data_IF_296138579696
#
_entry.id   IF_296138579696
#
_cell.length_a   1.000
_cell.length_b   1.000
_cell.length_c   1.000
_cell.angle_alpha   90.00
_cell.angle_beta   90.00
_cell.angle_gamma   90.00
#
_symmetry.space_group_name_H-M   'P 1'
#
loop_
_entity.id
_entity.type
_entity.pdbx_description
1 polymer ?
#
# COMPACT_ATOMS: atom_id res chain seq x y z
N UNK A 1 1.07 17.46 17.62
CA UNK A 1 1.31 15.97 17.65
C UNK A 1 1.70 15.59 16.07
N UNK A 2 2.73 14.85 16.52
CA UNK A 2 3.59 14.58 15.48
C UNK A 2 3.15 13.58 13.99
N UNK A 3 2.59 14.33 12.82
CA UNK A 3 2.31 13.60 11.84
C UNK A 3 2.84 12.92 11.65
N UNK A 4 2.57 11.70 11.86
CA UNK A 4 3.69 10.36 11.37
C UNK A 4 3.52 10.39 9.82
N UNK A 5 4.40 10.71 9.25
CA UNK A 5 4.62 9.98 7.78
C UNK A 5 5.37 9.03 7.80
N UNK A 6 4.23 8.12 6.97
CA UNK A 6 4.93 6.64 6.34
C UNK A 6 5.04 6.70 5.41
N UNK A 7 6.12 5.71 5.04
CA UNK A 7 6.59 5.38 3.31
C UNK A 7 5.95 4.09 3.10
N UNK A 8 6.13 3.66 1.26
CA UNK A 8 6.01 2.46 1.38
C UNK A 8 6.58 1.10 1.78
N UNK A 9 7.72 1.54 2.07
CA UNK A 9 8.42 0.32 3.12
C UNK A 9 7.90 0.13 4.33
N UNK A 10 7.32 1.33 4.78
CA UNK A 10 6.53 1.10 6.09
C UNK A 10 5.27 -0.21 6.11
N UNK A 11 4.63 0.33 5.05
CA UNK A 11 3.68 -0.49 4.97
C UNK A 11 4.03 -1.82 4.13
N UNK A 12 5.03 -1.78 3.12
CA UNK A 12 5.38 -2.88 2.92
C UNK A 12 5.78 -4.18 4.30
N UNK A 13 6.33 -3.48 5.29
CA UNK A 13 6.86 -4.25 6.62
C UNK A 13 5.12 -4.69 7.38
N UNK A 14 4.28 -4.50 7.05
CA UNK A 14 2.84 -4.62 7.61
C UNK A 14 2.41 -5.65 6.75
N UNK A 15 1.93 -5.29 5.50
CA UNK A 15 1.26 -6.33 4.76
C UNK A 15 1.97 -7.38 3.63
N UNK A 16 3.37 -7.57 4.33
CA UNK A 16 3.67 -8.53 3.55
C UNK A 16 3.64 -8.79 1.55
N UNK A 17 3.54 -7.50 1.33
CA UNK A 17 3.47 -7.23 0.00
C UNK A 17 4.59 -6.24 -0.51
N UNK A 18 5.20 -6.20 -1.66
CA UNK A 18 5.90 -5.63 -2.48
C UNK A 18 5.56 -4.29 -2.82
N UNK A 19 6.60 -3.16 -2.68
CA UNK A 19 6.06 -2.08 -3.31
C UNK A 19 5.40 -1.52 -4.72
N UNK A 20 5.86 -2.32 -5.58
CA UNK A 20 5.56 -2.57 -6.94
C UNK A 20 3.70 -3.00 -7.26
N UNK A 21 3.56 -3.63 -6.23
CA UNK A 21 2.21 -4.50 -5.78
C UNK A 21 1.62 -3.31 -5.44
N UNK A 22 1.78 -2.69 -4.29
CA UNK A 22 1.31 -1.06 -3.45
C UNK A 22 1.07 -0.35 -4.57
N UNK A 23 2.24 -0.07 -5.52
CA UNK A 23 2.35 1.14 -6.55
C UNK A 23 1.18 0.63 -7.84
N UNK A 24 1.05 -0.50 -7.89
CA UNK A 24 -0.17 -0.63 -8.96
C UNK A 24 -1.52 -0.58 -8.41
N UNK A 25 -1.39 -0.76 -7.47
CA UNK A 25 -3.15 -0.66 -6.82
C UNK A 25 -3.54 0.96 -6.82
N UNK A 26 -2.24 1.79 -6.55
CA UNK A 26 -2.23 3.37 -6.78
C UNK A 26 -3.15 3.80 -8.01
N UNK A 27 -2.56 2.97 -9.09
CA UNK A 27 -2.58 2.88 -10.80
C UNK A 27 -3.65 2.29 -11.01
N UNK A 28 -4.39 1.12 -10.10
CA UNK A 28 -5.39 0.78 -10.45
C UNK A 28 -6.98 1.33 -10.00
N UNK A 29 -6.18 2.59 -9.14
CA UNK A 29 -7.22 3.27 -8.18
C UNK A 29 -8.13 2.14 -6.99
N UNK A 30 -7.34 0.87 -6.23
CA UNK A 30 -7.41 0.17 -5.73
C UNK A 30 -7.35 0.96 -3.93
N UNK A 31 -6.53 1.32 -4.40
CA UNK A 31 -6.22 2.22 -2.93
C UNK A 31 -5.58 3.92 -3.08
N UNK A 32 -5.77 4.56 -2.08
CA UNK A 32 -5.82 6.11 -2.35
C UNK A 32 -4.22 6.42 -2.83
N UNK A 33 -4.15 7.47 -3.79
CA UNK A 33 -2.80 7.99 -4.28
C UNK A 33 -2.11 8.07 -2.97
N UNK A 34 -1.15 7.88 -3.38
CA UNK A 34 0.11 8.62 -2.55
C UNK A 34 0.61 10.47 -2.26
N UNK A 35 0.45 11.29 -1.86
CA UNK A 35 0.99 12.41 -1.32
C UNK A 35 2.47 12.44 -1.69
N UNK A 36 2.88 13.23 -2.07
CA UNK A 36 4.23 13.76 -2.52
C UNK A 36 4.26 15.01 -1.38
N UNK A 37 5.53 14.74 -1.10
CA UNK A 37 6.39 15.81 -0.34
C UNK A 37 6.68 17.12 -1.33
N UNK A 38 7.12 18.02 -1.04
CA UNK A 38 8.00 19.07 -1.70
C UNK A 38 9.49 18.21 -2.04
N UNK A 39 9.72 16.99 -2.11
CA UNK A 39 11.04 16.56 -2.80
C UNK A 39 10.57 15.30 -3.51
N UNK A 40 9.44 15.29 -3.94
CA UNK A 40 8.96 14.52 -4.49
C UNK A 40 8.65 12.87 -4.03
N UNK A 41 9.04 12.95 -2.86
CA UNK A 41 8.72 11.58 -2.30
C UNK A 41 7.30 11.14 -1.82
N UNK A 42 6.68 10.08 -2.03
CA UNK A 42 5.43 9.39 -1.61
C UNK A 42 5.62 9.20 -0.17
N UNK A 43 4.96 9.73 0.25
CA UNK A 43 4.40 9.43 2.14
C UNK A 43 2.77 9.14 2.03
N UNK A 44 2.64 8.67 3.22
CA UNK A 44 1.18 8.10 3.55
C UNK A 44 1.18 8.89 5.15
N UNK A 45 -0.46 9.35 5.63
CA UNK A 45 -0.53 9.27 6.71
C UNK A 45 -1.20 8.42 7.00
N UNK A 46 -1.16 8.05 8.88
CA UNK A 46 -1.30 7.16 9.61
C UNK A 46 -2.91 6.59 9.20
N UNK A 47 -3.89 7.27 8.96
CA UNK A 47 -4.88 7.06 8.25
C UNK A 47 -4.80 6.21 6.89
N UNK A 48 -4.69 6.51 6.29
CA UNK A 48 -4.20 6.38 4.75
C UNK A 48 -3.50 4.98 5.14
N UNK A 49 -2.36 4.56 5.77
CA UNK A 49 -1.74 3.49 6.05
C UNK A 49 -2.79 2.26 6.75
N UNK A 50 -3.09 3.23 7.81
CA UNK A 50 -4.27 1.84 8.37
C UNK A 50 -6.00 1.27 7.13
N UNK A 51 -5.84 2.45 6.34
CA UNK A 51 -7.09 2.12 5.54
C UNK A 51 -6.54 1.28 4.58
N UNK A 52 -5.32 1.01 3.92
CA UNK A 52 -4.77 0.36 3.02
C UNK A 52 -4.47 -1.22 3.62
N UNK A 53 -3.85 -1.07 4.90
CA UNK A 53 -4.01 -2.44 5.60
C UNK A 53 -4.90 -3.41 5.76
N UNK A 54 -5.99 -2.17 6.39
CA UNK A 54 -7.63 -2.90 6.54
C UNK A 54 -8.52 -3.57 5.23
N UNK A 55 -8.25 -2.50 4.57
CA UNK A 55 -8.58 -3.13 2.91
C UNK A 55 -7.78 -4.51 2.41
N UNK A 56 -6.38 -4.96 2.54
CA UNK A 56 -5.55 -5.67 2.00
C UNK A 56 -6.17 -6.93 3.15
N UNK A 57 -6.14 -6.68 4.43
CA UNK A 57 -6.79 -7.80 5.27
C UNK A 57 -7.66 -8.30 5.25
N UNK A 58 -8.94 -7.41 5.18
CA UNK A 58 -10.43 -7.60 4.93
C UNK A 58 -10.75 -8.45 3.29
N UNK A 59 -10.04 -7.68 2.19
CA UNK A 59 -10.03 -8.25 0.89
C UNK A 59 -9.60 -9.69 0.66
N UNK A 60 -10.17 -10.34 0.24
CA UNK A 60 -9.66 -11.82 -0.53
C UNK A 60 -9.07 -11.70 -1.95
N UNK A 61 -9.40 -10.59 -2.29
CA UNK A 61 -8.40 -10.27 -3.74
C UNK A 61 -7.10 -9.86 -3.82
N UNK A 62 -6.43 -9.95 -2.40
CA UNK A 62 -4.93 -9.90 -2.50
C UNK A 62 -4.26 -11.37 -2.06
N UNK A 63 -5.17 -12.54 -1.49
CA UNK A 63 -4.58 -13.67 -1.06
C UNK A 63 -4.48 -14.76 -2.48
N UNK A 64 -4.91 -14.67 -3.14
CA UNK A 64 -4.80 -15.54 -4.55
C UNK A 64 -4.03 -14.96 -5.65
N UNK A 65 -2.88 -13.82 -5.21
CA UNK A 65 -1.99 -13.38 -6.43
C UNK A 65 -0.93 -14.31 -6.20
N UNK A 66 -0.52 -15.58 -5.59
CA UNK A 66 0.25 -16.75 -5.54
C UNK A 66 -0.24 -18.20 -6.03
N UNK A 67 -1.57 -18.02 -6.84
CA UNK A 67 -2.04 -18.90 -7.15
C UNK A 67 -1.81 -18.90 -9.16
N UNK A 68 -0.73 -18.61 -9.68
CA UNK A 68 -0.80 -17.93 -11.57
C UNK A 68 1.01 -18.46 -11.13
N UNK A 69 1.20 -19.87 -10.74
CA UNK A 69 2.51 -19.74 -11.05
C UNK A 69 2.02 -21.45 -11.32
N UNK A 70 1.51 -21.77 -12.82
CA UNK A 70 1.43 -23.11 -13.15
C UNK A 70 1.52 -22.86 -14.68
N UNK A 71 3.03 -23.20 -15.30
CA UNK A 71 3.06 -23.56 -16.70
C UNK A 71 4.77 -23.19 -16.75
#
# INVERSE_FOLDING_TARGET
MQDKKYRLKDIQEKIDRDKTTLIRWEKEGLIPEAKRDSRGWRYYNQNEVSSIINLVLSSDYFRNIHSRSTI
#
